data_IF_177427282379
#
_entry.id   IF_177427282379
#
_cell.length_a   1.000
_cell.length_b   1.000
_cell.length_c   1.000
_cell.angle_alpha   90.00
_cell.angle_beta   90.00
_cell.angle_gamma   90.00
#
_symmetry.space_group_name_H-M   'P 1'
#
loop_
_entity.id
_entity.type
_entity.pdbx_description
1 polymer ?
#
# COMPACT_ATOMS: atom_id res chain seq x y z
N UNK A 1 7.26 -12.72 -9.89
CA UNK A 1 6.11 -13.97 -10.46
C UNK A 1 4.88 -14.39 -10.30
N UNK A 2 4.02 -14.18 -10.97
CA UNK A 2 2.58 -14.41 -10.73
C UNK A 2 1.81 -15.06 -11.57
N UNK A 3 0.61 -16.01 -11.40
CA UNK A 3 0.04 -16.94 -11.96
C UNK A 3 -0.97 -16.04 -13.16
N UNK A 4 -1.47 -16.93 -14.41
CA UNK A 4 -1.84 -15.93 -15.50
C UNK A 4 -3.01 -15.13 -14.75
N UNK A 5 -4.36 -15.67 -14.35
CA UNK A 5 -5.24 -14.28 -13.87
C UNK A 5 -5.20 -13.41 -13.15
N UNK A 6 -3.96 -13.90 -12.21
CA UNK A 6 -3.31 -12.14 -11.38
C UNK A 6 -2.18 -11.65 -11.71
N UNK A 7 -1.57 -11.94 -12.96
CA UNK A 7 -0.41 -11.67 -13.66
C UNK A 7 -1.89 -10.57 -14.62
N UNK A 8 -2.24 -10.76 -14.98
CA UNK A 8 -2.83 -9.64 -16.01
C UNK A 8 -3.62 -8.84 -15.05
N UNK A 9 -3.89 -9.09 -14.13
CA UNK A 9 -4.00 -8.03 -13.13
C UNK A 9 -3.06 -6.85 -12.38
N UNK A 10 -2.02 -7.40 -12.71
CA UNK A 10 -0.64 -7.03 -11.97
C UNK A 10 -0.36 -6.10 -13.16
N UNK A 11 -0.47 -6.34 -14.48
CA UNK A 11 0.07 -5.89 -15.58
C UNK A 11 -0.90 -4.59 -15.93
N UNK A 12 -2.17 -4.87 -15.90
CA UNK A 12 -3.15 -3.79 -16.31
C UNK A 12 -2.74 -2.51 -14.72
N UNK A 13 -2.50 -3.13 -13.76
CA UNK A 13 -2.10 -2.25 -12.64
C UNK A 13 -0.55 -1.49 -12.79
N UNK A 14 -0.21 -1.75 -13.75
CA UNK A 14 1.69 -1.21 -13.82
C UNK A 14 2.45 -1.81 -13.02
N UNK A 15 2.07 -2.74 -12.07
CA UNK A 15 2.99 -4.02 -11.15
C UNK A 15 4.35 -4.72 -11.75
N UNK A 16 5.54 -4.10 -11.96
CA UNK A 16 5.93 -4.90 -12.77
C UNK A 16 7.26 -6.10 -11.79
N UNK A 17 7.42 -5.55 -10.61
CA UNK A 17 8.13 -6.30 -10.12
C UNK A 17 7.02 -6.65 -8.69
N UNK A 18 6.95 -7.93 -8.69
CA UNK A 18 5.68 -8.73 -8.04
C UNK A 18 6.01 -10.49 -7.90
N UNK A 19 6.20 -11.06 -6.41
CA UNK A 19 5.69 -12.54 -5.97
C UNK A 19 4.22 -13.17 -5.96
N UNK A 20 4.14 -13.80 -6.66
CA UNK A 20 2.68 -14.23 -5.89
C UNK A 20 1.79 -15.59 -6.47
N UNK A 21 1.72 -16.53 -5.36
CA UNK A 21 1.18 -17.84 -5.47
C UNK A 21 -0.59 -17.88 -4.55
N UNK A 22 -1.13 -18.43 -5.52
CA UNK A 22 -2.59 -18.86 -4.83
C UNK A 22 -2.22 -20.15 -4.39
N UNK A 23 -2.39 -20.00 -3.37
CA UNK A 23 -2.55 -21.45 -1.82
C UNK A 23 -3.50 -22.03 -1.84
N UNK A 24 -5.00 -21.69 -2.43
CA UNK A 24 -6.31 -22.54 -2.55
C UNK A 24 -6.50 -23.02 -3.77
N UNK A 25 -7.60 -22.52 -4.45
CA UNK A 25 -7.86 -23.04 -5.44
C UNK A 25 -7.27 -22.53 -6.82
N UNK A 26 -6.78 -23.03 -7.76
CA UNK A 26 -6.57 -22.94 -8.84
C UNK A 26 -7.87 -22.58 -9.96
N UNK A 27 -9.11 -22.25 -10.20
CA UNK A 27 -10.34 -21.58 -10.58
C UNK A 27 -9.91 -20.14 -10.46
N UNK A 28 -9.86 -19.54 -12.43
CA UNK A 28 -9.16 -18.30 -12.74
C UNK A 28 -10.40 -17.07 -11.88
N UNK A 29 -11.76 -17.15 -11.46
CA UNK A 29 -12.87 -16.93 -10.98
C UNK A 29 -12.44 -16.04 -9.82
N UNK A 30 -12.22 -17.28 -8.55
CA UNK A 30 -11.58 -17.35 -7.84
C UNK A 30 -10.64 -16.78 -7.20
N UNK A 31 -9.50 -16.96 -8.08
CA UNK A 31 -8.30 -16.16 -8.26
C UNK A 31 -8.16 -14.67 -8.48
N UNK A 32 -8.94 -14.01 -9.45
CA UNK A 32 -9.63 -12.98 -9.53
C UNK A 32 -9.81 -12.00 -8.13
N UNK A 33 -11.36 -12.46 -8.00
CA UNK A 33 -11.73 -12.55 -7.14
C UNK A 33 -10.84 -11.83 -5.08
N UNK A 34 -10.07 -13.43 -4.90
CA UNK A 34 -8.96 -12.93 -4.08
C UNK A 34 -7.75 -12.25 -4.08
N UNK A 35 -7.72 -12.01 -5.58
CA UNK A 35 -6.56 -10.85 -5.96
C UNK A 35 -7.19 -9.86 -5.52
N UNK A 36 -8.51 -9.26 -5.78
CA UNK A 36 -8.58 -7.77 -5.58
C UNK A 36 -8.56 -7.78 -3.69
N UNK A 37 -9.43 -8.89 -3.31
CA UNK A 37 -9.31 -8.90 -1.80
C UNK A 37 -8.39 -8.73 -1.27
N UNK A 38 -7.28 -9.35 -1.75
CA UNK A 38 -5.93 -9.14 -1.18
C UNK A 38 -5.51 -7.56 -1.29
N UNK A 39 -5.28 -6.83 -2.75
CA UNK A 39 -5.18 -5.29 -3.24
C UNK A 39 -5.74 -4.65 -2.51
N UNK A 40 -6.75 -4.80 -1.70
CA UNK A 40 -7.99 -3.61 -1.26
C UNK A 40 -7.43 -3.61 0.44
N UNK A 41 -6.84 -4.38 0.74
CA UNK A 41 -6.02 -5.18 2.09
C UNK A 41 -4.97 -4.34 2.74
N UNK A 42 -4.50 -3.74 1.52
CA UNK A 42 -2.73 -3.46 1.34
C UNK A 42 -3.25 -2.16 1.98
N UNK A 43 -2.24 -1.48 3.01
CA UNK A 43 -2.02 -0.55 4.09
C UNK A 43 -0.90 0.43 3.93
N UNK A 44 -0.71 1.57 3.53
CA UNK A 44 0.15 2.16 3.42
C UNK A 44 0.99 2.05 5.16
N UNK A 45 2.61 2.49 4.61
CA UNK A 45 3.02 2.88 6.35
C UNK A 45 2.68 3.67 6.70
N UNK A 46 2.21 4.76 6.59
CA UNK A 46 1.61 6.09 7.23
C UNK A 46 0.30 5.50 8.04
N UNK A 47 -0.60 4.98 7.17
CA UNK A 47 -1.90 4.61 7.56
C UNK A 47 -1.53 3.54 8.94
N UNK A 48 -0.70 2.62 8.76
CA UNK A 48 -0.41 1.86 9.66
C UNK A 48 0.26 2.53 11.02
N UNK A 49 0.81 3.45 11.05
CA UNK A 49 1.77 4.06 11.74
C UNK A 49 0.51 4.67 12.70
N UNK A 50 -0.37 5.95 11.95
CA UNK A 50 -1.14 6.26 12.71
C UNK A 50 -2.08 5.42 13.33
N UNK A 51 -2.54 3.87 13.03
CA UNK A 51 -3.44 3.39 14.03
C UNK A 51 -2.53 2.58 14.66
N UNK A 52 -1.07 2.67 14.68
CA UNK A 52 -0.81 2.15 15.62
C UNK A 52 0.02 3.49 16.97
N UNK A 53 0.12 4.28 16.38
CA UNK A 53 0.26 5.34 17.43
C UNK A 53 2.24 5.71 17.49
N UNK A 54 2.67 5.30 16.42
CA UNK A 54 3.88 5.06 16.05
C UNK A 54 4.35 6.53 14.93
N UNK A 55 5.83 6.39 15.02
CA UNK A 55 6.26 7.21 13.76
C UNK A 55 6.44 6.22 12.41
N UNK A 56 6.63 6.46 11.31
CA UNK A 56 6.58 5.91 10.01
C UNK A 56 7.55 5.43 9.77
N UNK A 57 9.32 5.95 10.40
CA UNK A 57 10.48 5.25 10.85
C UNK A 57 10.57 4.36 11.38
N UNK A 58 9.94 3.88 12.60
CA UNK A 58 9.51 2.83 13.58
C UNK A 58 9.03 2.06 12.32
N UNK A 59 7.85 1.97 11.65
CA UNK A 59 7.07 0.71 11.12
C UNK A 59 8.41 0.52 9.65
N UNK A 60 9.29 1.16 9.08
CA UNK A 60 9.67 0.87 7.67
C UNK A 60 11.05 0.46 8.39
N UNK A 61 12.06 0.29 9.19
CA UNK A 61 12.78 -0.40 9.88
C UNK A 61 14.38 0.78 8.74
N UNK A 62 15.30 0.60 9.76
CA UNK A 62 16.70 1.58 8.93
C UNK A 62 17.32 0.68 7.43
N UNK A 63 16.20 0.89 6.64
CA UNK A 63 16.35 -0.16 5.24
C UNK A 63 17.71 1.02 4.48
N UNK A 64 18.75 0.73 4.16
CA UNK A 64 19.78 1.93 3.28
C UNK A 64 19.59 1.90 2.03
N UNK A 65 18.57 0.42 2.06
CA UNK A 65 17.94 0.44 0.45
C UNK A 65 16.86 1.11 -0.52
N UNK A 66 17.62 2.27 -0.87
CA UNK A 66 17.04 2.52 -1.89
C UNK A 66 15.37 2.30 -2.38
N UNK A 67 14.91 3.63 -2.16
CA UNK A 67 13.64 4.29 -1.97
C UNK A 67 12.85 4.82 -1.74
N UNK A 68 13.58 6.05 -1.36
CA UNK A 68 13.63 7.65 -1.20
C UNK A 68 13.21 8.29 -2.15
N UNK A 69 11.70 8.99 -2.51
CA UNK A 69 10.80 9.83 -3.17
C UNK A 69 9.62 8.80 -3.39
N UNK A 70 8.60 9.49 -2.45
CA UNK A 70 7.88 11.08 -2.32
C UNK A 70 7.33 11.32 -0.66
N UNK A 71 8.22 11.65 0.33
CA UNK A 71 7.60 12.74 1.51
C UNK A 71 7.31 13.68 0.85
N UNK A 72 5.87 14.03 0.17
CA UNK A 72 5.64 15.34 0.41
C UNK A 72 4.42 15.21 1.24
N UNK A 73 5.34 15.50 2.40
CA UNK A 73 4.48 16.46 3.51
C UNK A 73 3.40 17.56 2.55
N UNK A 74 2.32 17.68 2.23
CA UNK A 74 1.53 18.66 2.64
C UNK A 74 1.05 18.72 3.94
N UNK A 75 1.69 20.00 4.75
CA UNK A 75 1.72 20.07 6.35
C UNK A 75 0.42 21.06 6.44
N UNK A 76 -0.19 20.83 8.10
CA UNK A 76 -1.17 21.15 8.36
C UNK A 76 -1.22 22.83 8.56
N UNK A 77 -1.98 23.41 7.99
CA UNK A 77 -3.27 24.47 7.62
C UNK A 77 -4.65 23.59 7.66
N UNK A 78 -5.28 24.14 8.19
CA UNK A 78 -5.96 24.93 8.97
C UNK A 78 -7.01 25.06 10.23
N UNK A 79 -6.65 25.34 11.21
CA UNK A 79 -7.12 25.95 12.35
C UNK A 79 -7.38 27.32 12.33
N UNK A 80 -8.84 27.36 11.73
CA UNK A 80 -9.30 28.41 11.61
C UNK A 80 -9.95 29.39 12.76
N UNK A 81 -8.65 29.95 13.47
CA UNK A 81 -8.98 31.25 13.63
C UNK A 81 -9.99 31.91 15.06
N UNK A 82 -9.69 31.91 16.25
CA UNK A 82 -10.54 32.67 17.41
C UNK A 82 -9.08 33.55 17.57
N UNK A 83 -9.77 35.08 16.66
CA UNK A 83 -9.73 36.48 17.39
C UNK A 83 -9.79 37.43 16.61
N UNK A 84 -10.43 38.22 16.09
CA UNK A 84 -10.02 39.71 15.85
C UNK A 84 -11.49 40.32 16.46
N UNK A 85 -11.47 41.45 17.17
CA UNK A 85 -12.52 42.02 17.63
C UNK A 85 -13.71 42.03 19.01
#
# INVERSE_FOLDING_TARGET
>A
IAGGPMRAIFEALGVQDVVAKSTGTSNPHNMVKATFDALLHIASPRQVAARRGKKVSDILGNREDGAAANDEASPAAEAAEKSDG
#
